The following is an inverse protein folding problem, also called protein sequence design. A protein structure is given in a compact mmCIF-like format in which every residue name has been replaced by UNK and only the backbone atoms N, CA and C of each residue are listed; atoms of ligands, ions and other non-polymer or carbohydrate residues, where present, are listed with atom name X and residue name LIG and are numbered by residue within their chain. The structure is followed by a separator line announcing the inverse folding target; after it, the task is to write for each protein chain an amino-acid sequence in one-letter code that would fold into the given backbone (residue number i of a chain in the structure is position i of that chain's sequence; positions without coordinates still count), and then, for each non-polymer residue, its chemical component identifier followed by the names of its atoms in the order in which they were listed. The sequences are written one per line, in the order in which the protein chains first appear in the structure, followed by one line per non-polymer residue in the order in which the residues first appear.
data_IF_254111464084
#
_entry.id   IF_254111464084
#
_cell.length_a   1.000
_cell.length_b   1.000
_cell.length_c   1.000
_cell.angle_alpha   90.00
_cell.angle_beta   90.00
_cell.angle_gamma   90.00
#
_symmetry.space_group_name_H-M   'P 1'
#
loop_
_entity.id
_entity.type
_entity.pdbx_description
1 polymer ?
#
# COMPACT_ATOMS: atom_id res chain seq x y z
N UNK A 1 -3.49 -3.60 8.59
CA UNK A 1 -3.66 -5.10 8.65
C UNK A 1 -3.68 -5.92 9.91
N UNK A 2 -4.20 -6.62 10.50
CA UNK A 2 -4.29 -6.89 11.91
C UNK A 2 -3.26 -7.26 12.73
N UNK A 3 -2.45 -7.07 13.59
CA UNK A 3 -1.54 -7.81 14.41
C UNK A 3 -1.72 -9.19 14.58
N UNK A 4 -3.34 -9.18 14.91
CA UNK A 4 -3.83 -10.42 15.32
C UNK A 4 -3.59 -11.44 14.68
N UNK A 5 -3.37 -11.66 12.83
CA UNK A 5 -3.33 -12.35 11.91
C UNK A 5 -2.26 -12.67 11.59
N UNK A 6 -1.12 -11.82 11.99
CA UNK A 6 0.44 -12.39 11.97
C UNK A 6 0.62 -13.84 13.30
N UNK A 7 0.11 -12.70 14.26
CA UNK A 7 0.33 -13.74 15.81
C UNK A 7 0.09 -14.90 15.70
N UNK A 8 -1.26 -15.13 15.13
CA UNK A 8 -1.81 -16.65 15.04
C UNK A 8 -0.94 -17.59 14.10
N UNK A 9 -0.60 -16.83 13.14
CA UNK A 9 0.21 -17.82 12.06
C UNK A 9 1.38 -18.17 12.97
N UNK A 10 2.20 -17.28 13.79
CA UNK A 10 3.78 -17.41 14.02
C UNK A 10 3.25 -18.66 15.64
N UNK A 11 2.27 -18.32 16.00
CA UNK A 11 1.75 -19.66 16.62
C UNK A 11 1.55 -20.71 16.24
N UNK A 12 0.51 -21.14 14.57
CA UNK A 12 0.15 -22.16 14.29
C UNK A 12 1.82 -22.73 13.63
N UNK A 13 2.62 -21.95 13.26
CA UNK A 13 4.06 -22.25 12.77
C UNK A 13 4.62 -22.89 13.73
N UNK A 14 4.75 -22.70 15.29
CA UNK A 14 5.37 -23.00 16.25
C UNK A 14 4.61 -24.28 16.58
N UNK A 15 3.60 -24.62 17.00
CA UNK A 15 3.06 -26.11 16.98
C UNK A 15 3.64 -27.05 15.72
N UNK A 16 3.53 -26.14 14.24
CA UNK A 16 3.66 -27.66 13.14
C UNK A 16 4.99 -27.92 13.72
N UNK A 17 5.88 -26.53 13.64
CA UNK A 17 7.43 -27.25 13.76
C UNK A 17 7.58 -28.17 15.08
N UNK A 18 6.81 -28.02 16.28
CA UNK A 18 7.13 -29.18 17.01
C UNK A 18 6.72 -30.10 16.96
N UNK A 19 5.49 -30.31 16.34
CA UNK A 19 4.84 -31.77 15.77
C UNK A 19 6.02 -32.20 15.13
N UNK A 20 6.33 -31.61 13.66
CA UNK A 20 7.97 -31.94 13.22
C UNK A 20 8.96 -32.83 14.00
N UNK A 21 9.39 -32.02 14.76
CA UNK A 21 10.56 -32.06 15.66
C UNK A 21 10.23 -33.78 16.43
N UNK A 22 8.71 -34.41 16.63
CA UNK A 22 8.33 -35.62 17.42
C UNK A 22 8.29 -36.45 16.60
N UNK A 23 8.18 -36.74 15.30
CA UNK A 23 7.92 -37.68 14.44
C UNK A 23 8.63 -37.65 13.13
N UNK A 24 8.76 -39.16 12.81
CA UNK A 24 9.74 -39.38 11.71
C UNK A 24 9.18 -39.29 10.18
N UNK A 25 8.01 -38.44 9.82
CA UNK A 25 7.75 -37.92 8.82
C UNK A 25 8.24 -36.26 8.17
N UNK A 26 9.37 -36.37 8.54
CA UNK A 26 9.89 -35.08 8.69
C UNK A 26 9.90 -34.22 6.92
N UNK A 27 10.49 -34.93 6.06
CA UNK A 27 10.45 -34.43 4.52
C UNK A 27 8.72 -34.04 4.24
N UNK A 28 8.23 -34.81 4.17
CA UNK A 28 6.69 -34.65 3.60
C UNK A 28 5.82 -33.00 4.53
N UNK A 29 6.49 -33.08 5.99
CA UNK A 29 5.65 -31.92 6.69
C UNK A 29 6.74 -30.50 6.49
N UNK A 30 8.36 -31.12 5.98
CA UNK A 30 9.33 -29.89 5.72
C UNK A 30 8.59 -29.47 4.28
N UNK A 31 8.24 -30.44 3.36
CA UNK A 31 7.50 -29.80 2.23
C UNK A 31 6.05 -28.86 2.24
N UNK A 32 5.09 -29.17 3.06
CA UNK A 32 4.08 -28.66 3.31
C UNK A 32 4.26 -27.11 4.19
N UNK A 33 5.57 -26.96 4.89
CA UNK A 33 5.93 -25.80 5.35
C UNK A 33 6.48 -24.90 4.09
N UNK A 34 7.39 -25.37 3.23
CA UNK A 34 8.12 -24.26 2.32
C UNK A 34 7.25 -23.54 1.08
N UNK A 35 5.46 -25.15 0.63
CA UNK A 35 4.69 -24.39 0.02
C UNK A 35 4.00 -23.41 0.87
N UNK A 36 3.61 -23.84 2.42
CA UNK A 36 2.71 -22.52 3.06
C UNK A 36 3.76 -21.20 3.06
N UNK A 37 4.99 -21.37 2.86
CA UNK A 37 5.79 -20.19 3.40
C UNK A 37 5.79 -19.41 1.37
N UNK A 38 5.92 -20.33 0.49
CA UNK A 38 5.78 -19.32 -0.95
C UNK A 38 4.17 -18.70 -1.11
N UNK A 39 3.62 -19.49 -0.37
CA UNK A 39 1.99 -19.35 -0.91
C UNK A 39 1.56 -17.92 -0.33
N UNK A 40 2.31 -18.20 1.25
CA UNK A 40 1.61 -16.68 1.48
C UNK A 40 2.79 -15.68 1.23
N UNK A 41 3.80 -15.88 0.71
CA UNK A 41 4.60 -14.29 0.09
C UNK A 41 3.94 -14.15 -1.17
N UNK A 42 3.09 -15.50 -1.69
CA UNK A 42 2.56 -14.94 -3.02
C UNK A 42 1.11 -14.52 -2.93
N UNK A 43 0.75 -14.47 -1.64
CA UNK A 43 -0.70 -13.56 -1.03
C UNK A 43 -0.39 -12.10 -1.07
N UNK A 44 0.34 -12.18 0.19
CA UNK A 44 1.12 -11.33 -0.38
C UNK A 44 1.45 -10.04 -1.21
N UNK A 45 2.32 -10.56 -1.87
CA UNK A 45 2.72 -10.54 -3.18
C UNK A 45 1.29 -9.49 -3.69
N UNK A 46 0.52 -10.64 -3.96
CA UNK A 46 -0.73 -9.96 -4.70
C UNK A 46 -1.59 -9.18 -3.82
N UNK A 47 -1.82 -8.94 -2.65
CA UNK A 47 -2.17 -7.79 -1.63
C UNK A 47 -1.84 -6.55 -1.95
N UNK A 48 -0.61 -6.79 -2.03
CA UNK A 48 0.56 -5.36 -2.08
C UNK A 48 0.13 -4.45 -4.11
N UNK A 49 0.32 -5.67 -4.81
CA UNK A 49 0.01 -5.28 -6.23
C UNK A 49 -1.45 -4.48 -5.90
N UNK A 50 -2.32 -5.22 -6.02
CA UNK A 50 -3.99 -4.55 -5.76
C UNK A 50 -3.88 -3.16 -5.03
N UNK A 51 -3.16 -2.95 -3.82
CA UNK A 51 -2.89 -1.67 -3.12
C UNK A 51 -2.10 -0.60 -3.95
N UNK A 52 -0.98 -0.94 -4.53
CA UNK A 52 -0.36 -0.38 -5.81
C UNK A 52 -1.25 0.19 -6.66
N UNK A 53 -1.61 -0.96 -7.15
CA UNK A 53 -2.93 -0.07 -8.01
C UNK A 53 -4.28 0.38 -7.87
N UNK A 54 -4.32 0.56 -6.43
CA UNK A 54 -5.47 1.66 -5.75
C UNK A 54 -4.72 2.86 -5.94
N UNK A 55 -3.23 2.69 -4.98
CA UNK A 55 -2.65 3.98 -4.88
C UNK A 55 -2.53 4.78 -6.11
N UNK A 56 -2.12 4.12 -7.48
CA UNK A 56 -1.80 4.77 -8.48
C UNK A 56 -3.14 5.33 -9.09
N UNK A 57 -4.18 4.74 -8.85
CA UNK A 57 -5.57 5.38 -9.36
C UNK A 57 -5.72 6.55 -8.86
N UNK A 58 -5.53 6.31 -7.11
CA UNK A 58 -6.05 7.65 -6.12
C UNK A 58 -4.59 8.89 -6.76
N UNK A 59 -3.82 8.91 -6.90
CA UNK A 59 -3.05 9.31 -7.10
C UNK A 59 -3.20 10.04 -8.47
N UNK A 60 -3.65 9.36 -9.47
CA UNK A 60 -4.35 10.09 -11.19
C UNK A 60 -5.22 10.96 -10.47
N UNK A 61 -6.10 10.87 -10.09
CA UNK A 61 -7.11 11.44 -9.63
C UNK A 61 -7.09 12.76 -8.75
N UNK A 62 -6.11 12.35 -7.84
CA UNK A 62 -5.65 13.80 -6.55
C UNK A 62 -5.38 14.65 -8.16
N UNK A 63 -3.92 14.19 -8.86
CA UNK A 63 -3.26 15.29 -9.99
C UNK A 63 -4.56 15.76 -10.59
N UNK A 64 -5.22 15.36 -11.23
CA UNK A 64 -6.48 15.53 -11.72
C UNK A 64 -6.88 16.94 -11.52
N UNK A 65 -7.70 16.29 -10.37
CA UNK A 65 -8.49 17.46 -8.76
C UNK A 65 -7.21 18.93 -9.05
N UNK A 66 -5.97 18.52 -8.69
CA UNK A 66 -5.33 19.57 -8.77
C UNK A 66 -4.94 20.16 -9.72
N UNK A 67 -4.99 20.00 -11.38
CA UNK A 67 -5.16 20.48 -11.82
C UNK A 67 -6.15 21.38 -12.38
N UNK A 68 -7.46 20.66 -11.94
CA UNK A 68 -8.63 21.53 -12.16
C UNK A 68 -8.72 23.06 -11.30
N UNK A 69 -8.07 23.23 -9.77
CA UNK A 69 -8.15 23.36 -9.06
C UNK A 69 -7.12 25.05 -9.68
N UNK A 70 -5.85 24.28 -10.03
CA UNK A 70 -4.82 25.51 -10.99
C UNK A 70 -5.88 26.17 -11.76
N UNK A 71 -6.57 25.56 -12.69
CA UNK A 71 -7.03 26.33 -13.75
C UNK A 71 -7.99 27.12 -13.78
N UNK A 72 -8.92 27.08 -12.14
CA UNK A 72 -10.16 27.64 -11.12
C UNK A 72 -9.42 28.97 -10.70
N UNK A 73 -8.22 28.66 -10.05
CA UNK A 73 -6.85 29.82 -9.90
C UNK A 73 -6.99 30.85 -10.94
N UNK A 74 -6.35 30.33 -11.97
CA UNK A 74 -6.04 31.69 -13.27
C UNK A 74 -6.82 31.68 -13.71
N UNK A 75 -8.03 31.12 -14.06
CA UNK A 75 -9.64 31.65 -13.95
C UNK A 75 -9.93 32.96 -13.36
N UNK A 76 -9.81 32.71 -12.37
CA UNK A 76 -10.02 33.72 -11.36
C UNK A 76 -9.82 34.71 -11.04
N UNK A 77 -7.84 34.85 -10.72
CA UNK A 77 -6.86 36.35 -11.32
C UNK A 77 -7.19 36.62 -12.39
N UNK A 78 -7.77 36.10 -13.61
CA UNK A 78 -8.08 36.41 -15.10
C UNK A 78 -9.07 37.53 -14.88
N UNK A 79 -10.47 36.73 -13.71
CA UNK A 79 -11.39 37.91 -13.70
C UNK A 79 -11.09 38.78 -12.86
N UNK A 80 -10.01 38.89 -12.36
CA UNK A 80 -9.95 39.73 -11.06
C UNK A 80 -10.83 39.42 -10.02
N UNK A 81 -11.54 38.26 -9.96
CA UNK A 81 -12.32 38.15 -8.61
C UNK A 81 -11.88 37.41 -7.62
N UNK A 82 -11.88 38.05 -6.29
CA UNK A 82 -11.35 37.85 -5.57
C UNK A 82 -12.00 36.91 -4.51
N UNK A 83 -13.06 36.77 -4.44
CA UNK A 83 -13.94 35.75 -3.46
C UNK A 83 -13.61 34.95 -4.05
N UNK A 84 -13.47 34.12 -3.30
CA UNK A 84 -12.76 32.23 -3.50
C UNK A 84 -11.62 31.79 -3.56
N UNK A 85 -10.75 32.69 -4.25
CA UNK A 85 -9.74 32.37 -4.23
C UNK A 85 -8.61 31.38 -3.09
N UNK A 86 -9.14 32.83 -2.23
CA UNK A 86 -8.22 31.97 -1.00
C UNK A 86 -8.84 30.22 -0.57
N UNK A 87 -10.15 30.20 -0.89
CA UNK A 87 -11.00 28.78 -0.94
C UNK A 87 -10.20 27.82 -1.90
N UNK A 88 -9.73 27.79 -3.49
CA UNK A 88 -8.97 27.44 -3.90
C UNK A 88 -7.57 27.01 -3.51
N UNK A 89 -6.69 28.04 -3.37
CA UNK A 89 -5.43 28.09 -2.66
C UNK A 89 -5.72 26.55 -1.51
N UNK A 90 -6.13 26.68 -0.47
CA UNK A 90 -6.63 25.50 0.35
C UNK A 90 -6.91 24.46 -0.36
N UNK A 91 -7.95 24.24 -1.05
CA UNK A 91 -8.03 23.36 -1.71
C UNK A 91 -7.01 22.71 -2.38
N UNK A 92 -5.88 23.47 -3.19
CA UNK A 92 -4.82 23.18 -3.85
C UNK A 92 -3.43 22.61 -2.90
N UNK A 93 -3.63 23.43 -1.47
CA UNK A 93 -2.55 23.00 -0.50
C UNK A 93 -2.97 21.74 -0.33
N UNK A 94 -4.02 21.56 0.07
CA UNK A 94 -4.83 19.97 0.68
C UNK A 94 -4.59 18.90 -0.27
N UNK A 95 -4.85 19.09 -1.85
CA UNK A 95 -4.05 17.92 -2.83
C UNK A 95 -2.91 17.99 -2.43
N UNK A 96 -1.91 18.57 -2.41
CA UNK A 96 -0.88 18.45 -2.52
C UNK A 96 -0.05 17.18 -1.36
N UNK A 97 -0.89 17.90 -0.53
CA UNK A 97 -0.63 17.00 0.82
C UNK A 97 -1.03 15.39 0.35
N UNK A 98 -1.98 15.67 -0.04
CA UNK A 98 -2.88 14.26 -0.55
C UNK A 98 -1.75 13.74 -0.91
N UNK A 99 -1.37 14.07 -2.63
CA UNK A 99 -0.84 13.61 -3.70
C UNK A 99 0.62 13.17 -2.48
N UNK A 100 1.33 13.99 -1.99
CA UNK A 100 2.61 13.59 -1.07
C UNK A 100 2.13 12.08 -0.25
N UNK A 101 1.32 11.62 0.23
CA UNK A 101 0.79 11.12 1.27
C UNK A 101 1.16 9.66 0.47
N UNK A 102 0.17 9.81 -0.61
CA UNK A 102 -0.02 8.66 -1.90
C UNK A 102 1.89 8.02 -2.07
N UNK A 103 2.39 9.17 -2.33
CA UNK A 103 3.70 9.03 -3.58
C UNK A 103 4.84 8.20 -2.20
N UNK A 104 4.22 8.87 -0.82
CA UNK A 104 5.05 7.89 0.16
C UNK A 104 4.48 6.67 0.39
N UNK A 105 3.39 5.91 0.63
CA UNK A 105 2.93 4.80 0.38
C UNK A 105 3.19 4.33 -0.34
N UNK A 106 3.33 4.59 -2.15
CA UNK A 106 3.92 3.99 -2.69
C UNK A 106 5.79 3.39 -2.80
N UNK A 107 6.23 4.84 -2.61
CA UNK A 107 8.00 4.47 -2.13
C UNK A 107 8.11 3.54 -0.99
N UNK A 108 6.92 3.78 0.43
CA UNK A 108 7.15 2.35 0.98
C UNK A 108 6.77 1.18 0.67
N UNK A 109 6.07 0.66 -0.12
CA UNK A 109 5.46 -0.30 -1.17
C UNK A 109 6.77 -0.68 -1.75
N UNK A 110 7.34 0.06 -2.89
CA UNK A 110 8.11 -0.72 -3.83
C UNK A 110 9.60 0.02 -2.94
N UNK A 111 9.88 0.02 -1.84
CA UNK A 111 11.28 -0.41 -1.22
C UNK A 111 11.25 -1.93 -0.09
N UNK A 112 9.82 -2.05 0.28
CA UNK A 112 9.45 -3.26 0.58
C UNK A 112 9.39 -4.51 -0.48
N UNK A 113 9.46 -3.96 -1.78
CA UNK A 113 9.57 -4.90 -2.39
C UNK A 113 10.78 -4.95 -3.22
N UNK A 114 12.13 -4.22 -3.18
CA UNK A 114 13.23 -4.37 -3.42
C UNK A 114 13.36 -5.57 -2.52
N UNK A 115 13.17 -5.11 -0.87
CA UNK A 115 13.60 -6.70 0.18
C UNK A 115 13.09 -7.84 0.01
N UNK A 116 12.05 -7.70 -0.96
CA UNK A 116 11.52 -9.15 -1.03
C UNK A 116 11.76 -9.42 -2.37
N UNK A 117 12.47 -9.36 -3.41
CA UNK A 117 13.29 -9.84 -4.37
C UNK A 117 13.86 -11.06 -4.08
N UNK A 118 13.43 -11.83 -4.88
CA UNK A 118 14.04 -13.56 -4.42
C UNK A 118 15.83 -13.65 -5.10
#
# INVERSE_FOLDING_TARGET
MDSETNRNWEAEWKVIKQELEAGEQVEDAHYILLMMRVTRREAEWERRGRRKEELDHQLKEAKRQLAATERNIKEMNMKKTTEGIQKELRNKRALQREIRKINNELEELYSSWEIMRP
#
